data_IF_126075434130
#
_entry.id   IF_126075434130
#
_cell.length_a   1.000
_cell.length_b   1.000
_cell.length_c   1.000
_cell.angle_alpha   90.00
_cell.angle_beta   90.00
_cell.angle_gamma   90.00
#
_symmetry.space_group_name_H-M   'P 1'
#
loop_
_entity.id
_entity.type
_entity.pdbx_description
1 polymer ?
#
# COMPACT_ATOMS: atom_id res chain seq x y z
N UNK A 1 -1.82 0.59 -18.77
CA UNK A 1 -2.88 -0.67 -19.22
C UNK A 1 -2.32 -1.75 -18.73
N UNK A 2 -0.98 -1.93 -18.44
CA UNK A 2 -0.37 -2.89 -18.07
C UNK A 2 -0.87 -4.07 -17.19
N UNK A 3 -1.40 -3.68 -16.00
CA UNK A 3 -1.79 -4.42 -14.74
C UNK A 3 -3.31 -4.80 -14.81
N UNK A 4 -3.91 -3.95 -15.53
CA UNK A 4 -5.04 -4.01 -15.47
C UNK A 4 -5.53 -5.32 -16.54
N UNK A 5 -4.67 -5.22 -17.99
CA UNK A 5 -4.55 -6.47 -19.08
C UNK A 5 -4.10 -8.13 -18.19
N UNK A 6 -3.05 -7.65 -17.46
CA UNK A 6 -2.46 -8.72 -16.49
C UNK A 6 -3.38 -8.96 -15.01
N UNK A 7 -4.34 -8.95 -14.58
CA UNK A 7 -5.04 -9.31 -13.80
C UNK A 7 -4.73 -9.29 -12.52
N UNK A 8 -3.86 -8.96 -12.38
CA UNK A 8 -2.68 -9.40 -11.00
C UNK A 8 -2.11 -8.05 -10.57
N UNK A 9 -3.02 -7.20 -9.55
CA UNK A 9 -2.67 -5.84 -8.82
C UNK A 9 -0.47 -6.07 -8.67
N UNK A 10 -0.17 -4.63 -8.80
CA UNK A 10 1.48 -4.71 -8.58
C UNK A 10 2.35 -5.70 -9.12
N UNK A 11 1.75 -6.19 -9.99
CA UNK A 11 2.67 -7.24 -11.55
C UNK A 11 3.76 -6.24 -12.06
N UNK A 12 3.90 -4.49 -11.89
CA UNK A 12 4.55 -3.66 -12.68
C UNK A 12 6.10 -4.00 -11.62
N UNK A 13 6.74 -2.40 -12.00
CA UNK A 13 8.18 -2.12 -11.70
C UNK A 13 7.74 -1.52 -9.78
N UNK A 14 6.25 -1.19 -9.94
CA UNK A 14 5.84 -0.44 -8.90
C UNK A 14 5.85 -1.47 -7.67
N UNK A 15 5.26 -2.89 -7.73
CA UNK A 15 5.21 -3.96 -7.47
C UNK A 15 6.86 -4.56 -6.89
N UNK A 16 7.91 -4.66 -7.59
CA UNK A 16 8.72 -5.08 -7.21
C UNK A 16 9.25 -4.35 -6.59
N UNK A 17 8.97 -2.75 -5.99
CA UNK A 17 9.80 -2.09 -4.63
C UNK A 17 8.74 -2.21 -3.94
N UNK A 18 7.35 -2.37 -4.02
CA UNK A 18 6.42 -2.78 -2.44
C UNK A 18 7.41 -3.98 -1.97
N UNK A 19 7.36 -5.31 -3.06
CA UNK A 19 7.76 -6.23 -2.18
C UNK A 19 9.36 -6.27 -1.73
N UNK A 20 9.85 -5.41 -2.27
CA UNK A 20 11.78 -5.38 -1.62
C UNK A 20 11.46 -4.60 -0.30
N UNK A 21 10.49 -3.44 -0.50
CA UNK A 21 10.14 -2.58 0.76
C UNK A 21 9.98 -3.97 1.66
N UNK A 22 8.70 -4.51 1.77
CA UNK A 22 7.95 -5.30 2.67
C UNK A 22 9.30 -6.60 2.64
N UNK A 23 10.31 -7.15 2.09
CA UNK A 23 11.19 -7.93 2.22
C UNK A 23 10.84 -9.29 1.98
N UNK A 24 9.74 -9.11 0.80
CA UNK A 24 8.95 -11.01 0.89
C UNK A 24 8.99 -11.29 -0.62
N UNK A 25 8.94 -12.36 -0.76
CA UNK A 25 8.93 -13.03 -2.00
C UNK A 25 7.81 -12.69 -2.92
N UNK A 26 8.01 -12.86 -4.51
CA UNK A 26 6.72 -12.82 -4.92
C UNK A 26 5.86 -13.66 -4.74
N UNK A 27 6.20 -15.28 -4.52
CA UNK A 27 5.17 -16.13 -3.56
C UNK A 27 4.69 -16.30 -2.44
N UNK A 28 5.00 -15.14 -1.74
CA UNK A 28 5.03 -15.26 -0.49
C UNK A 28 3.95 -13.94 -0.86
N UNK A 29 4.00 -12.82 -1.60
CA UNK A 29 3.73 -11.27 -1.95
C UNK A 29 2.15 -12.24 -2.47
N UNK A 30 2.06 -12.86 -3.39
CA UNK A 30 0.99 -13.26 -3.73
C UNK A 30 0.16 -14.76 -3.29
N UNK A 31 0.41 -15.51 -2.30
CA UNK A 31 -0.21 -15.69 -1.75
C UNK A 31 -1.82 -15.87 -0.96
N UNK A 32 -2.73 -15.99 -1.88
CA UNK A 32 -3.77 -15.65 -1.34
C UNK A 32 -4.58 -15.95 0.08
N UNK A 33 -3.87 -17.05 0.88
CA UNK A 33 -4.16 -17.28 2.24
C UNK A 33 -3.47 -16.76 3.33
N UNK A 34 -2.96 -15.58 2.94
CA UNK A 34 -1.64 -15.18 3.98
C UNK A 34 -1.61 -13.84 3.30
N UNK A 35 -2.06 -13.27 2.13
CA UNK A 35 -2.33 -11.66 1.61
C UNK A 35 -2.97 -11.17 0.90
N UNK A 36 -4.02 -10.40 1.38
CA UNK A 36 -4.83 -9.58 0.53
C UNK A 36 -4.42 -8.11 0.10
N UNK A 37 -4.68 -7.99 -1.24
CA UNK A 37 -4.26 -6.81 -1.82
C UNK A 37 -5.91 -6.33 -2.43
N UNK A 38 -6.14 -5.13 -1.42
CA UNK A 38 -7.09 -4.62 -2.08
C UNK A 38 -7.06 -3.09 -2.16
N UNK A 39 -7.84 -3.35 -3.64
CA UNK A 39 -7.08 -2.08 -4.20
C UNK A 39 -8.09 -0.54 -4.04
N UNK A 40 -7.85 0.59 -3.99
CA UNK A 40 -8.94 2.02 -3.81
C UNK A 40 -9.84 2.14 -5.06
N UNK A 41 -9.48 1.45 -5.99
CA UNK A 41 -10.95 1.82 -7.33
C UNK A 41 -10.32 0.69 -8.01
N UNK A 42 -11.39 -0.34 -8.02
CA UNK A 42 -11.80 -1.71 -9.00
C UNK A 42 -12.01 -1.16 -10.44
N UNK A 43 -11.38 -0.29 -11.16
CA UNK A 43 -11.35 0.21 -12.26
C UNK A 43 -10.15 1.34 -12.97
N UNK A 44 -9.78 1.07 -14.06
CA UNK A 44 -8.70 1.79 -14.31
C UNK A 44 -9.22 3.43 -14.62
N UNK A 45 -8.69 4.51 -13.62
CA UNK A 45 -9.40 6.00 -13.57
C UNK A 45 -9.14 6.63 -15.31
N UNK A 46 -8.30 6.30 -15.84
CA UNK A 46 -7.73 6.98 -17.06
C UNK A 46 -6.39 7.93 -16.51
N UNK A 47 -5.97 8.32 -17.56
CA UNK A 47 -4.76 9.38 -17.44
C UNK A 47 -4.96 10.63 -17.66
N UNK A 48 -4.27 11.70 -16.81
CA UNK A 48 -4.23 12.96 -16.94
C UNK A 48 -3.33 13.46 -17.89
N UNK A 49 -3.29 14.93 -18.09
CA UNK A 49 -2.91 15.56 -19.06
C UNK A 49 -1.55 15.35 -19.58
N UNK A 50 -0.68 15.08 -18.37
CA UNK A 50 0.89 14.40 -18.03
C UNK A 50 0.72 13.02 -17.92
N UNK A 51 -0.11 12.35 -18.84
CA UNK A 51 0.21 10.98 -18.86
C UNK A 51 0.25 9.83 -16.80
N UNK A 52 0.01 10.49 -15.96
CA UNK A 52 -0.21 10.04 -14.56
C UNK A 52 -1.41 9.80 -14.56
N UNK A 53 -1.83 8.37 -13.74
CA UNK A 53 -3.31 7.64 -13.72
C UNK A 53 -3.94 8.91 -12.38
N UNK A 54 -5.27 9.03 -12.61
CA UNK A 54 -6.39 9.82 -12.28
C UNK A 54 -6.41 9.07 -10.77
N UNK A 55 -6.31 9.88 -9.68
CA UNK A 55 -6.62 9.07 -8.59
C UNK A 55 -7.93 8.45 -8.26
N UNK A 56 -8.06 7.17 -7.29
CA UNK A 56 -9.63 6.38 -7.64
C UNK A 56 -10.61 7.39 -7.41
N UNK A 57 -11.48 6.95 -7.73
CA UNK A 57 -12.72 8.17 -7.87
C UNK A 57 -13.30 7.37 -6.41
N UNK A 58 -13.63 8.48 -5.41
CA UNK A 58 -13.99 8.64 -4.40
C UNK A 58 -15.27 7.75 -4.23
N UNK A 59 -16.41 7.39 -5.22
CA UNK A 59 -17.58 6.39 -5.10
C UNK A 59 -16.98 5.03 -5.08
N UNK A 60 -15.44 4.90 -5.49
CA UNK A 60 -15.36 3.46 -5.15
C UNK A 60 -15.33 2.96 -3.67
N UNK A 61 -14.49 3.95 -3.42
CA UNK A 61 -14.46 3.82 -1.80
C UNK A 61 -15.63 3.46 -0.86
N UNK A 62 -16.57 4.71 -1.32
CA UNK A 62 -17.73 4.87 -0.20
C UNK A 62 -18.54 3.35 -0.69
N UNK A 63 -18.79 2.67 -1.98
CA UNK A 63 -19.63 1.83 -2.53
C UNK A 63 -19.40 0.50 -2.12
N UNK A 64 -17.81 0.31 -2.35
CA UNK A 64 -17.30 -1.02 -2.02
C UNK A 64 -16.46 -1.47 -1.18
N UNK A 65 -15.65 0.01 -0.80
CA UNK A 65 -14.48 -0.20 0.22
C UNK A 65 -15.04 -1.11 1.48
N UNK A 66 -15.88 -0.87 2.18
CA UNK A 66 -16.16 -1.73 3.51
C UNK A 66 -16.67 -3.27 3.43
N UNK A 67 -17.41 -3.24 2.29
CA UNK A 67 -17.89 -4.71 1.78
C UNK A 67 -17.03 -5.46 1.81
N UNK A 68 -15.96 -5.00 1.23
CA UNK A 68 -14.50 -5.75 0.71
C UNK A 68 -13.81 -6.39 2.14
N UNK A 69 -13.80 -5.55 2.73
CA UNK A 69 -12.78 -5.63 4.05
C UNK A 69 -13.42 -6.43 4.72
N UNK A 70 -14.77 -6.15 5.17
CA UNK A 70 -15.85 -7.24 6.15
C UNK A 70 -15.52 -8.84 5.24
N UNK A 71 -15.40 -8.55 4.26
CA UNK A 71 -15.22 -10.20 3.19
C UNK A 71 -13.54 -10.61 3.53
N UNK A 72 -12.67 -9.86 3.24
CA UNK A 72 -11.20 -10.17 4.18
C UNK A 72 -10.82 -10.50 5.44
N UNK A 73 -11.58 -9.95 5.98
CA UNK A 73 -11.98 -10.20 7.82
C UNK A 73 -10.75 -9.77 8.70
N UNK A 74 -10.93 -9.93 9.63
CA UNK A 74 -9.43 -9.99 10.22
C UNK A 74 -8.20 -10.11 9.94
N UNK A 75 -6.95 -9.17 10.24
CA UNK A 75 -5.76 -9.11 9.54
C UNK A 75 -4.95 -8.02 11.00
N UNK A 76 -3.81 -9.10 11.05
CA UNK A 76 -3.10 -8.74 11.86
C UNK A 76 -1.78 -7.33 11.88
N UNK A 77 -2.03 -7.39 10.08
CA UNK A 77 -1.14 -6.32 9.98
C UNK A 77 -1.82 -5.59 8.66
N UNK A 78 -1.73 -4.24 8.47
CA UNK A 78 -2.63 -3.34 7.28
C UNK A 78 -1.65 -2.66 6.87
N UNK A 79 -1.29 -2.76 5.65
CA UNK A 79 -0.33 -1.69 4.69
C UNK A 79 -1.45 -0.85 3.89
N UNK A 80 -1.19 0.56 4.13
CA UNK A 80 -1.40 1.61 3.62
C UNK A 80 -1.10 2.30 2.64
N UNK A 81 -1.05 2.01 1.45
CA UNK A 81 -0.08 2.25 0.47
C UNK A 81 -0.57 3.17 -0.51
N UNK A 82 -0.07 4.45 -0.25
CA UNK A 82 -0.25 6.00 -1.22
C UNK A 82 -1.41 6.40 0.05
N UNK A 83 -1.40 7.65 -0.62
CA UNK A 83 -2.33 8.98 -0.49
C UNK A 83 -3.77 8.77 0.31
N UNK A 84 -4.05 8.05 -1.15
CA UNK A 84 -5.95 7.71 -1.34
C UNK A 84 -6.15 6.81 0.02
N UNK A 85 -5.11 5.31 0.11
CA UNK A 85 -5.46 4.41 1.06
C UNK A 85 -5.38 4.94 2.40
N UNK A 86 -4.38 5.88 2.76
CA UNK A 86 -4.33 6.90 3.73
C UNK A 86 -5.18 7.77 4.15
N UNK A 87 -5.77 8.45 3.13
CA UNK A 87 -6.95 9.14 3.53
C UNK A 87 -8.20 8.77 4.05
N UNK A 88 -8.87 7.70 2.88
CA UNK A 88 -9.49 6.73 3.81
C UNK A 88 -9.58 6.17 5.38
N UNK A 89 -8.40 5.55 5.47
CA UNK A 89 -8.50 4.44 6.48
C UNK A 89 -7.56 5.55 7.95
N UNK A 90 -6.67 6.27 7.72
CA UNK A 90 -6.55 7.45 8.91
C UNK A 90 -7.15 8.60 9.37
N UNK A 91 -7.88 8.72 10.31
CA UNK A 91 -8.35 10.50 11.05
C UNK A 91 -7.67 11.46 10.30
N UNK A 92 -8.50 12.54 10.63
CA UNK A 92 -7.63 13.98 9.91
C UNK A 92 -7.48 14.23 8.49
N UNK A 93 -7.00 15.39 8.42
CA UNK A 93 -6.52 15.23 6.57
C UNK A 93 -4.80 15.77 6.90
N UNK A 94 -4.24 15.01 6.73
CA UNK A 94 -2.91 15.01 6.55
C UNK A 94 -1.94 14.38 5.14
N UNK A 95 -0.95 15.02 4.92
CA UNK A 95 0.39 14.86 3.65
C UNK A 95 0.84 13.53 3.73
N UNK A 96 0.98 12.46 2.83
CA UNK A 96 1.47 11.22 2.63
C UNK A 96 2.87 11.24 3.47
N UNK A 97 3.57 12.70 3.71
CA UNK A 97 4.78 12.52 4.49
C UNK A 97 4.60 12.34 5.77
N UNK A 98 3.79 13.13 6.09
CA UNK A 98 3.27 13.47 7.35
C UNK A 98 2.88 12.55 8.30
N UNK A 99 2.23 11.67 7.31
CA UNK A 99 1.43 9.98 8.26
C UNK A 99 2.70 9.08 8.00
N UNK A 100 3.24 8.89 6.89
CA UNK A 100 4.46 8.13 6.76
C UNK A 100 5.91 8.25 7.94
N UNK A 101 5.29 9.59 8.15
CA UNK A 101 6.51 10.05 9.54
C UNK A 101 5.76 9.57 10.53
N UNK A 102 4.84 9.68 10.60
CA UNK A 102 3.64 9.57 11.95
C UNK A 102 3.74 7.83 11.91
N UNK A 103 4.28 6.63 11.63
CA UNK A 103 3.44 5.50 11.23
C UNK A 103 4.04 4.85 12.93
N UNK A 104 4.72 5.35 13.86
CA UNK A 104 4.76 4.68 15.01
C UNK A 104 3.33 5.19 15.71
N UNK A 105 2.61 5.66 15.29
CA UNK A 105 1.11 5.72 16.17
C UNK A 105 0.23 4.31 15.83
N UNK A 106 0.73 3.86 14.81
CA UNK A 106 -0.41 3.01 14.46
C UNK A 106 0.30 1.51 14.02
N UNK A 107 1.75 1.67 14.43
CA UNK A 107 2.37 0.50 14.52
C UNK A 107 1.91 -0.49 15.77
N UNK A 108 1.77 -1.35 15.79
CA UNK A 108 2.68 -2.46 15.00
C UNK A 108 1.70 -3.26 13.75
N UNK A 109 0.08 -2.65 14.16
CA UNK A 109 -1.20 -2.85 13.01
C UNK A 109 -0.90 -2.39 11.98
N UNK A 110 -0.93 -1.04 11.96
CA UNK A 110 -1.01 -0.48 10.88
C UNK A 110 0.32 0.20 10.12
N UNK A 111 0.88 0.42 8.51
CA UNK A 111 1.79 0.79 8.21
C UNK A 111 1.29 1.99 6.98
N UNK A 112 1.37 2.99 7.18
CA UNK A 112 1.49 4.14 5.94
C UNK A 112 2.45 4.19 5.42
N UNK A 113 2.37 3.81 3.92
CA UNK A 113 3.43 4.15 2.98
C UNK A 113 3.66 4.58 2.16
N UNK A 114 4.44 5.57 1.91
CA UNK A 114 3.98 6.54 0.06
C UNK A 114 3.99 5.39 -1.06
N UNK A 115 3.22 5.48 -2.16
CA UNK A 115 2.96 4.86 -3.24
C UNK A 115 5.06 4.65 -4.00
N UNK A 116 4.71 3.34 -4.43
CA UNK A 116 5.99 2.72 -4.60
C UNK A 116 6.16 2.88 -6.00
N UNK A 117 5.97 4.09 -6.89
CA UNK A 117 6.00 4.64 -8.17
C UNK A 117 7.12 5.13 -7.98
N UNK A 118 7.85 5.09 -9.11
CA UNK A 118 9.13 5.48 -9.63
C UNK A 118 9.36 7.13 -9.63
N UNK A 119 7.90 7.76 -9.66
CA UNK A 119 7.64 9.23 -9.31
C UNK A 119 8.20 9.67 -7.82
N UNK A 120 8.33 8.39 -6.92
CA UNK A 120 8.49 8.91 -5.55
C UNK A 120 9.64 8.66 -5.42
N UNK A 121 10.66 8.65 -6.35
CA UNK A 121 12.32 8.13 -6.14
C UNK A 121 13.23 9.62 -5.43
N UNK A 122 12.16 10.83 -5.16
CA UNK A 122 12.77 12.27 -5.26
C UNK A 122 12.65 12.06 -3.87
N UNK A 123 11.02 12.13 -3.47
CA UNK A 123 10.42 11.90 -2.35
C UNK A 123 11.58 10.95 -1.33
N UNK A 124 11.68 9.61 -1.66
CA UNK A 124 12.42 8.76 -1.08
C UNK A 124 14.25 9.60 -0.62
N UNK A 125 14.85 9.57 -1.60
CA UNK A 125 15.90 10.70 -1.08
C UNK A 125 16.20 11.64 -0.47
N UNK A 126 15.17 12.26 -0.45
CA UNK A 126 14.70 13.76 0.66
C UNK A 126 14.44 13.33 2.26
N UNK A 127 13.93 11.53 1.94
CA UNK A 127 13.54 10.86 3.42
C UNK A 127 14.32 9.84 3.35
N UNK A 128 15.29 9.63 3.79
CA UNK A 128 16.53 8.54 3.71
C UNK A 128 16.00 7.41 5.49
N UNK A 129 15.49 8.22 6.39
CA UNK A 129 14.42 7.89 7.68
C UNK A 129 13.48 6.77 7.14
N UNK A 130 12.67 6.71 6.08
CA UNK A 130 11.94 5.24 5.47
C UNK A 130 12.77 4.46 5.27
N UNK A 131 13.71 4.26 4.74
CA UNK A 131 14.52 3.07 4.76
C UNK A 131 15.13 2.51 6.09
N UNK A 132 15.70 3.79 6.40
CA UNK A 132 16.42 3.65 7.93
C UNK A 132 16.00 2.62 9.05
N UNK A 133 14.70 3.49 9.08
CA UNK A 133 13.70 3.52 10.21
C UNK A 133 12.39 2.68 10.57
N UNK A 134 12.21 3.03 9.50
CA UNK A 134 10.66 2.22 9.25
C UNK A 134 10.54 1.36 8.20
N UNK A 135 11.28 0.50 7.23
CA UNK A 135 11.31 -0.46 6.55
C UNK A 135 11.90 -1.87 7.75
N UNK A 136 12.77 -1.45 8.40
CA UNK A 136 13.37 -2.53 9.38
C UNK A 136 12.22 -2.80 10.50
N UNK A 137 11.44 -2.45 10.87
CA UNK A 137 10.29 -2.40 11.65
C UNK A 137 9.58 -3.11 11.32
N UNK A 138 9.07 -2.65 9.70
CA UNK A 138 7.85 -3.04 8.81
C UNK A 138 8.19 -4.48 8.77
N UNK A 139 9.52 -5.10 7.93
CA UNK A 139 9.86 -6.36 7.67
C UNK A 139 9.79 -7.35 8.87
N UNK A 140 10.27 -6.43 10.24
CA UNK A 140 10.25 -7.67 11.37
C UNK A 140 9.18 -7.69 11.80
N UNK A 141 7.80 -7.04 11.27
CA UNK A 141 6.98 -7.32 11.68
C UNK A 141 6.07 -8.24 10.77
N UNK A 142 6.13 -8.51 9.26
CA UNK A 142 5.94 -9.40 8.25
C UNK A 142 6.34 -10.37 8.92
N UNK A 143 7.48 -10.77 9.31
CA UNK A 143 7.75 -11.80 9.51
C UNK A 143 7.20 -12.62 10.29
N UNK A 144 7.54 -11.91 11.79
CA UNK A 144 6.03 -12.42 12.64
C UNK A 144 4.65 -12.94 12.16
N UNK A 145 4.31 -12.06 11.60
CA UNK A 145 2.74 -12.18 10.78
C UNK A 145 2.69 -12.91 10.73
N UNK A 146 3.64 -13.50 9.04
CA UNK A 146 3.53 -14.07 7.89
C UNK A 146 4.29 -15.97 9.04
N UNK A 147 4.95 -16.23 9.72
CA UNK A 147 5.51 -17.16 10.55
C UNK A 147 4.62 -17.72 11.64
N UNK A 148 3.62 -16.96 11.78
CA UNK A 148 3.16 -17.25 13.00
C UNK A 148 2.00 -18.58 12.55
N UNK A 149 1.99 -19.04 13.44
CA UNK A 149 1.30 -20.92 13.39
C UNK A 149 -0.17 -20.29 12.91
#
# INVERSE_FOLDING_TARGET
>A
MRVHLAGRPFSDPSGVRLRDWMGVSPEEFYDRDRVAIVPMAFCFPGYDARGSDLPPPPLCAATWRQTVLDQVGPVALTLLVGGAAQGWHLPGRMGVTERVRGWRDHAPAVFPLPHPSWRNTGWLKKNPWFEAELLPVLRARLREVLEAP
#
